data_IF_677896432850
#
_entry.id   IF_677896432850
#
_cell.length_a   1.000
_cell.length_b   1.000
_cell.length_c   1.000
_cell.angle_alpha   90.00
_cell.angle_beta   90.00
_cell.angle_gamma   90.00
#
_symmetry.space_group_name_H-M   'P 1'
#
loop_
_entity.id
_entity.type
_entity.pdbx_description
1 polymer ?
#
# COMPACT_ATOMS: atom_id res chain seq x y z
N UNK A 1 -4.53 19.56 -8.63
CA UNK A 1 -4.18 19.26 -7.26
C UNK A 1 -3.95 18.29 -6.86
N UNK A 2 -3.26 17.51 -6.85
CA UNK A 2 -3.12 16.12 -6.09
C UNK A 2 -3.16 16.18 -4.57
N UNK A 3 -3.39 15.39 -3.86
CA UNK A 3 -3.22 15.09 -2.43
C UNK A 3 -3.39 13.68 -2.29
N UNK A 4 -1.70 13.28 -2.31
CA UNK A 4 -0.91 12.05 -1.85
C UNK A 4 -1.41 11.58 -0.08
N UNK A 5 -2.53 10.56 0.03
CA UNK A 5 -2.41 9.97 1.50
C UNK A 5 -1.59 8.71 1.69
N UNK A 6 -0.28 9.06 2.20
CA UNK A 6 1.04 7.99 2.59
C UNK A 6 0.56 7.24 3.41
N UNK A 7 -0.32 5.97 3.11
CA UNK A 7 -0.46 4.95 4.60
C UNK A 7 0.89 4.21 4.69
N UNK A 8 1.78 4.49 5.03
CA UNK A 8 3.25 3.56 5.72
C UNK A 8 2.76 2.49 6.97
N UNK A 9 2.79 1.16 6.33
CA UNK A 9 3.10 -0.17 7.13
C UNK A 9 4.51 -0.72 6.88
N UNK A 10 5.51 -0.99 7.62
CA UNK A 10 6.46 -1.28 8.23
C UNK A 10 6.58 -2.34 8.81
N UNK A 11 6.94 -3.38 8.41
CA UNK A 11 7.16 -4.56 9.62
C UNK A 11 8.41 -5.06 9.81
N UNK A 12 9.56 -4.16 10.62
CA UNK A 12 11.12 -5.52 10.67
C UNK A 12 10.91 -7.12 11.60
N UNK A 13 11.41 -7.50 10.44
CA UNK A 13 11.65 -9.30 10.97
C UNK A 13 12.61 -9.23 11.36
N UNK A 14 13.32 -9.00 12.83
CA UNK A 14 14.88 -9.41 12.57
C UNK A 14 16.15 -8.67 12.29
N UNK A 15 16.76 -8.64 12.21
CA UNK A 15 18.06 -7.63 11.60
C UNK A 15 17.73 -7.73 9.77
N UNK A 16 16.55 -8.03 9.60
CA UNK A 16 16.09 -8.29 7.72
C UNK A 16 16.06 -6.47 7.65
N UNK A 17 16.36 -6.77 6.04
CA UNK A 17 15.75 -5.50 5.27
C UNK A 17 14.31 -5.02 5.79
N UNK A 18 14.32 -3.67 5.48
CA UNK A 18 12.73 -3.44 6.10
C UNK A 18 11.82 -3.38 4.46
N UNK A 19 10.86 -3.81 4.20
CA UNK A 19 9.55 -3.59 3.40
C UNK A 19 8.84 -2.62 3.82
N UNK A 20 8.61 -1.62 2.65
CA UNK A 20 8.18 -0.29 3.01
C UNK A 20 6.84 -0.16 2.18
N UNK A 21 5.80 -0.54 2.59
CA UNK A 21 4.35 -0.36 1.88
C UNK A 21 4.00 0.82 1.86
N UNK A 22 3.68 1.58 0.59
CA UNK A 22 3.02 3.02 0.51
C UNK A 22 1.93 3.31 -0.40
N UNK A 23 0.70 3.24 -0.61
CA UNK A 23 0.09 3.93 -0.83
C UNK A 23 -0.45 5.12 -1.58
N UNK A 24 -0.15 5.37 -3.25
CA UNK A 24 -0.16 6.84 -3.69
C UNK A 24 -1.70 6.51 -4.53
N UNK A 25 -2.66 7.26 -3.79
CA UNK A 25 -3.89 7.47 -3.77
C UNK A 25 -4.32 8.44 -5.46
N UNK A 26 -4.85 8.39 -6.40
CA UNK A 26 -5.33 9.12 -7.76
C UNK A 26 -6.84 9.60 -7.10
N UNK A 27 -7.14 10.84 -6.51
CA UNK A 27 -7.77 11.36 -6.16
C UNK A 27 -8.84 12.07 -6.62
N UNK A 28 -8.09 13.04 -8.03
CA UNK A 28 -8.65 13.00 -8.93
C UNK A 28 -8.04 13.02 -10.50
N UNK A 29 -8.82 12.38 -11.70
CA UNK A 29 -7.95 11.98 -12.90
C UNK A 29 -9.27 12.79 -13.98
N UNK A 30 -8.61 13.24 -15.12
CA UNK A 30 -9.95 12.80 -16.69
C UNK A 30 -9.90 11.25 -17.06
N UNK A 31 -8.82 10.52 -16.81
CA UNK A 31 -9.13 9.53 -17.59
C UNK A 31 -8.48 8.07 -16.11
N UNK A 32 -9.75 7.47 -15.63
CA UNK A 32 -9.27 6.56 -14.77
C UNK A 32 -9.22 5.17 -15.34
N UNK A 33 -9.38 5.11 -16.74
CA UNK A 33 -9.38 3.74 -17.50
C UNK A 33 -7.95 3.75 -18.37
N UNK A 34 -7.54 5.10 -18.40
CA UNK A 34 -6.28 4.81 -19.24
C UNK A 34 -5.03 4.54 -17.62
N UNK A 35 -5.45 3.17 -17.64
CA UNK A 35 -4.74 2.73 -16.64
C UNK A 35 -3.33 2.37 -16.62
N UNK A 36 -2.48 1.99 -18.67
CA UNK A 36 -1.19 2.16 -18.86
C UNK A 36 -0.36 3.64 -18.35
N UNK A 37 -1.33 4.61 -19.25
CA UNK A 37 -0.58 5.74 -18.46
C UNK A 37 -0.45 6.65 -17.25
N UNK A 38 -1.49 6.23 -16.53
CA UNK A 38 -1.59 6.29 -14.92
C UNK A 38 -0.07 5.49 -14.47
N UNK A 39 -0.07 4.15 -14.28
CA UNK A 39 0.75 3.76 -14.19
C UNK A 39 2.17 4.44 -14.40
N UNK A 40 2.34 4.85 -15.69
CA UNK A 40 3.70 5.19 -16.53
C UNK A 40 3.90 6.54 -16.06
N UNK A 41 3.06 7.56 -15.57
CA UNK A 41 3.13 8.77 -15.07
C UNK A 41 3.29 8.75 -13.53
N UNK A 42 3.09 7.90 -12.50
CA UNK A 42 3.48 7.50 -12.05
C UNK A 42 4.76 6.99 -11.87
N UNK A 43 5.38 5.97 -12.40
CA UNK A 43 6.60 5.57 -12.05
C UNK A 43 7.38 6.42 -13.09
N UNK A 44 7.58 7.19 -13.83
CA UNK A 44 8.47 8.36 -14.54
C UNK A 44 8.40 9.61 -13.20
N UNK A 45 7.40 9.63 -12.66
CA UNK A 45 7.58 10.71 -11.55
C UNK A 45 8.40 10.39 -10.31
N UNK A 46 8.12 9.16 -9.77
CA UNK A 46 8.70 8.32 -8.78
C UNK A 46 10.36 7.95 -9.31
N UNK A 47 10.34 7.65 -10.37
CA UNK A 47 12.03 7.88 -11.17
C UNK A 47 12.80 8.70 -10.57
N UNK A 48 12.25 10.00 -11.42
CA UNK A 48 12.70 11.27 -10.92
C UNK A 48 13.05 11.73 -9.08
N UNK A 49 11.29 11.47 -8.56
CA UNK A 49 11.91 11.70 -6.77
C UNK A 49 13.13 10.99 -6.75
N UNK A 50 13.65 9.22 -6.74
CA UNK A 50 14.73 8.39 -6.58
C UNK A 50 15.65 9.50 -7.29
N UNK A 51 15.85 9.63 -8.60
CA UNK A 51 17.14 9.73 -8.90
C UNK A 51 17.52 10.98 -8.44
N UNK A 52 16.55 11.92 -7.85
CA UNK A 52 16.95 13.49 -7.17
C UNK A 52 17.80 13.05 -5.82
N UNK A 53 18.16 11.71 -5.60
CA UNK A 53 18.47 11.19 -4.04
C UNK A 53 19.47 10.11 -4.63
N UNK A 54 19.64 9.62 -6.15
CA UNK A 54 20.77 8.87 -6.40
C UNK A 54 20.09 7.39 -6.22
N UNK A 55 19.03 6.99 -6.05
CA UNK A 55 18.72 5.48 -5.89
C UNK A 55 18.26 4.64 -6.45
N UNK A 56 18.38 5.26 -8.12
CA UNK A 56 18.26 4.48 -9.33
C UNK A 56 16.68 4.98 -9.68
N UNK A 57 15.87 4.13 -10.68
CA UNK A 57 15.16 3.85 -11.20
C UNK A 57 14.41 2.58 -10.62
N UNK A 58 12.96 2.78 -10.50
CA UNK A 58 11.77 1.51 -9.62
C UNK A 58 11.72 0.51 -10.83
N UNK A 59 11.21 -0.49 -10.35
CA UNK A 59 11.14 -1.77 -11.03
C UNK A 59 9.20 -1.33 -11.31
N UNK A 60 8.59 -1.69 -12.48
CA UNK A 60 7.51 -1.82 -12.05
C UNK A 60 6.72 -3.07 -12.01
N UNK A 61 6.19 -3.57 -10.75
CA UNK A 61 5.67 -4.55 -10.03
C UNK A 61 4.58 -5.16 -10.50
N UNK A 62 4.28 -6.29 -10.74
CA UNK A 62 2.41 -6.38 -10.76
C UNK A 62 1.86 -5.42 -9.72
N UNK A 63 2.00 -5.10 -8.40
CA UNK A 63 0.83 -4.46 -8.14
C UNK A 63 0.70 -3.21 -7.61
N UNK A 64 2.69 -2.56 -7.36
CA UNK A 64 3.14 -1.94 -7.03
C UNK A 64 4.78 -1.62 -7.94
N UNK A 65 4.95 -0.09 -7.86
CA UNK A 65 6.31 -0.16 -8.26
C UNK A 65 7.16 0.23 -6.82
N UNK A 66 8.51 -0.86 -7.32
CA UNK A 66 9.28 -1.27 -6.32
C UNK A 66 10.42 -1.04 -6.88
N UNK A 67 11.35 -0.11 -5.47
CA UNK A 67 12.20 0.06 -5.68
C UNK A 67 13.65 -0.74 -5.58
N UNK A 68 15.18 -0.66 -5.67
CA UNK A 68 15.46 -1.84 -4.87
C UNK A 68 16.34 -1.53 -3.16
N UNK A 69 16.91 -2.33 -2.72
CA UNK A 69 17.37 -1.90 -1.91
C UNK A 69 18.23 -1.00 -1.53
N UNK A 70 17.64 -0.23 -0.82
CA UNK A 70 18.17 1.31 0.08
C UNK A 70 19.29 1.26 0.93
N UNK A 71 20.32 1.71 1.49
CA UNK A 71 20.68 1.30 2.42
C UNK A 71 21.64 3.21 2.66
N UNK A 72 22.04 3.31 3.99
CA UNK A 72 22.30 4.45 4.40
C UNK A 72 23.69 4.05 4.85
N UNK A 73 24.01 5.44 4.10
CA UNK A 73 25.76 5.02 4.09
C UNK A 73 26.20 5.31 5.75
N UNK A 74 25.55 6.10 6.20
CA UNK A 74 25.68 6.83 7.29
C UNK A 74 24.34 6.86 8.59
N UNK A 75 24.61 6.06 9.89
CA UNK A 75 23.46 6.16 10.77
C UNK A 75 23.02 4.52 11.06
N UNK A 76 21.60 4.34 10.81
CA UNK A 76 20.91 2.75 10.68
C UNK A 76 21.36 1.87 9.82
N UNK A 77 22.01 0.74 9.77
CA UNK A 77 22.47 0.12 8.67
C UNK A 77 21.20 -0.67 8.70
N UNK A 78 20.36 -0.23 8.70
CA UNK A 78 19.03 -1.50 8.37
C UNK A 78 18.65 -0.97 6.87
N UNK A 79 18.45 -1.64 5.57
CA UNK A 79 18.52 -1.58 4.58
C UNK A 79 17.31 -1.96 4.47
N UNK A 80 16.77 -1.37 3.66
CA UNK A 80 15.41 -1.42 3.22
C UNK A 80 14.82 -0.75 1.77
N UNK A 81 13.46 -1.80 1.18
CA UNK A 81 12.78 -1.48 0.36
C UNK A 81 11.70 -0.24 0.40
N UNK A 82 10.96 -0.01 -0.92
CA UNK A 82 9.87 0.88 -0.67
C UNK A 82 8.89 -0.13 -1.94
N UNK A 83 7.64 0.08 -1.95
CA UNK A 83 6.47 -0.76 -2.81
C UNK A 83 5.68 0.59 -2.61
N UNK A 84 5.79 0.82 -4.06
CA UNK A 84 4.48 2.56 -4.63
C UNK A 84 3.02 1.50 -5.09
N UNK A 85 1.85 1.13 -3.93
CA UNK A 85 0.52 0.46 -4.93
C UNK A 85 -0.05 2.05 -5.62
N UNK A 86 -0.19 2.09 -6.70
CA UNK A 86 -1.46 3.16 -7.29
C UNK A 86 -2.55 2.53 -6.56
N UNK A 87 -3.22 3.63 -6.04
CA UNK A 87 -4.83 2.73 -5.61
C UNK A 87 -5.82 4.32 -6.62
N UNK A 88 -7.12 4.23 -6.34
CA UNK A 88 -8.61 5.01 -6.26
C UNK A 88 -9.62 4.09 -5.68
N UNK A 89 -10.62 5.55 -5.55
CA UNK A 89 -11.86 5.17 -4.74
C UNK A 89 -12.61 5.47 -5.45
N UNK A 90 -13.98 4.76 -5.57
CA UNK A 90 -14.77 5.09 -6.14
C UNK A 90 -15.92 5.60 -5.12
N UNK A 91 -17.21 6.38 -5.54
CA UNK A 91 -18.35 6.94 -4.69
C UNK A 91 -18.86 6.44 -2.96
N UNK A 92 -18.61 5.63 -3.35
CA UNK A 92 -19.06 4.11 -1.94
C UNK A 92 -17.57 4.13 -0.72
N UNK A 93 -16.66 4.76 -1.17
CA UNK A 93 -15.41 5.05 -0.92
C UNK A 93 -14.63 3.75 -0.62
N UNK A 94 -15.27 2.36 -1.55
CA UNK A 94 -14.25 1.42 -1.86
C UNK A 94 -12.98 1.45 -2.60
N UNK A 95 -12.14 0.89 -1.79
CA UNK A 95 -10.62 1.51 -2.83
C UNK A 95 -10.33 0.27 -3.73
N UNK A 96 -9.51 0.63 -4.73
CA UNK A 96 -9.18 0.23 -6.22
C UNK A 96 -7.83 0.08 -5.86
N UNK A 97 -7.04 -1.16 -6.06
CA UNK A 97 -5.31 -0.64 -6.83
C UNK A 97 -5.47 -1.34 -8.09
N UNK A 98 -4.29 -0.45 -8.71
CA UNK A 98 -4.13 -0.55 -10.18
C UNK A 98 -2.76 -1.55 -10.10
N UNK A 99 -3.42 -3.17 -11.45
CA UNK A 99 -3.29 -4.14 -11.03
C UNK A 99 -2.35 -4.21 -12.20
N UNK A 100 -0.94 -4.16 -12.80
CA UNK A 100 -0.25 -4.61 -13.78
C UNK A 100 0.22 -6.15 -14.24
N UNK A 101 -1.18 -6.76 -14.90
CA UNK A 101 -0.66 -8.54 -14.71
C UNK A 101 0.51 -8.50 -16.40
N UNK A 102 1.08 -9.24 -15.81
CA UNK A 102 2.25 -9.33 -16.66
C UNK A 102 2.04 -10.67 -17.73
N UNK A 103 2.01 -10.74 -18.42
CA UNK A 103 1.95 -12.19 -19.15
C UNK A 103 3.45 -13.00 -20.04
N UNK A 104 4.55 -11.89 -19.75
CA UNK A 104 6.00 -12.35 -20.54
C UNK A 104 6.11 -11.38 -21.56
N UNK A 105 4.66 -11.09 -22.67
CA UNK A 105 4.69 -10.18 -23.72
C UNK A 105 3.92 -8.81 -24.00
N UNK A 106 4.45 -7.92 -23.76
CA UNK A 106 4.04 -6.54 -23.46
C UNK A 106 2.92 -5.91 -23.92
N UNK A 107 2.85 -6.38 -25.39
CA UNK A 107 1.76 -6.30 -25.81
C UNK A 107 -0.35 -7.12 -25.69
N UNK A 108 0.29 -8.15 -24.43
CA UNK A 108 -0.32 -8.74 -23.86
C UNK A 108 -0.78 -8.96 -22.36
N UNK A 109 -0.44 -7.34 -22.00
CA UNK A 109 -0.26 -7.19 -20.35
C UNK A 109 -1.19 -6.74 -20.70
N UNK A 110 -2.03 -7.10 -19.12
CA UNK A 110 -3.69 -6.18 -18.26
C UNK A 110 -3.05 -5.69 -17.75
N UNK A 111 -4.20 -4.23 -17.39
CA UNK A 111 -3.94 -3.27 -16.52
C UNK A 111 -5.67 -3.26 -16.18
N UNK A 112 -5.95 -3.67 -15.02
CA UNK A 112 -7.24 -3.58 -14.37
C UNK A 112 -6.95 -2.98 -12.84
N UNK A 113 -8.04 -2.38 -12.61
CA UNK A 113 -8.62 -1.74 -11.10
C UNK A 113 -9.20 -2.96 -10.06
N UNK A 114 -8.43 -3.26 -9.12
CA UNK A 114 -8.70 -4.56 -8.69
C UNK A 114 -9.04 -3.77 -7.45
N UNK A 115 -10.55 -4.29 -6.95
CA UNK A 115 -11.25 -4.10 -5.62
C UNK A 115 -10.62 -4.50 -4.43
N UNK A 116 -10.66 -4.01 -3.04
CA UNK A 116 -9.73 -3.90 -1.91
C UNK A 116 -11.19 -4.81 -0.91
N UNK A 117 -11.40 -6.09 -0.88
CA UNK A 117 -12.33 -6.47 -0.06
C UNK A 117 -12.42 -5.69 1.72
N UNK A 118 -14.05 -5.45 1.40
CA UNK A 118 -14.15 -4.67 2.69
C UNK A 118 -13.78 -3.43 2.53
N UNK A 119 -13.76 -2.59 1.90
CA UNK A 119 -12.87 -1.26 2.00
C UNK A 119 -13.54 -0.04 1.91
N UNK A 120 -15.07 -0.50 2.04
CA UNK A 120 -15.99 0.78 1.90
C UNK A 120 -15.86 1.58 3.27
N UNK A 121 -15.36 2.61 3.20
CA UNK A 121 -15.37 3.94 4.26
C UNK A 121 -14.12 3.58 5.11
N UNK A 122 -13.36 2.47 4.66
CA UNK A 122 -11.95 2.34 5.91
C UNK A 122 -11.39 3.63 6.46
N UNK A 123 -11.09 4.62 5.83
CA UNK A 123 -10.86 5.93 5.88
C UNK A 123 -11.68 6.74 6.74
N UNK A 124 -12.85 6.42 7.10
CA UNK A 124 -13.64 6.79 7.96
C UNK A 124 -13.75 6.67 9.32
N UNK A 125 -13.36 4.99 9.26
CA UNK A 125 -13.38 3.87 10.32
C UNK A 125 -11.85 4.38 10.90
N UNK A 126 -10.85 4.48 10.31
CA UNK A 126 -9.54 4.86 10.80
C UNK A 126 -9.75 5.88 11.63
N UNK A 127 -9.79 7.04 10.60
CA UNK A 127 -10.77 8.22 11.75
C UNK A 127 -11.00 8.31 13.20
N UNK A 128 -12.35 8.17 13.11
CA UNK A 128 -12.78 7.23 14.42
C UNK A 128 -11.82 6.89 15.29
N UNK A 129 -11.69 6.15 15.08
CA UNK A 129 -10.29 5.06 16.11
C UNK A 129 -9.27 5.62 16.55
N UNK A 130 -8.49 6.46 15.44
CA UNK A 130 -7.53 8.04 15.98
C UNK A 130 -8.22 8.40 16.75
N UNK A 131 -9.45 9.36 16.74
CA UNK A 131 -9.93 10.31 17.61
C UNK A 131 -10.42 9.99 18.74
N UNK A 132 -10.58 8.69 18.65
CA UNK A 132 -10.50 8.04 20.24
C UNK A 132 -9.18 7.39 21.31
N UNK A 133 -8.46 7.63 20.57
CA UNK A 133 -7.43 7.26 21.31
C UNK A 133 -6.68 5.88 20.57
N UNK A 134 -7.65 4.81 19.64
CA UNK A 134 -7.60 3.49 20.19
C UNK A 134 -6.56 2.92 19.05
N UNK A 135 -5.85 3.74 18.36
CA UNK A 135 -4.60 3.38 17.44
C UNK A 135 -4.11 1.82 17.76
N UNK A 136 -3.40 2.05 19.15
CA UNK A 136 -2.55 0.98 19.66
C UNK A 136 -3.81 -0.41 19.36
N UNK A 137 -5.02 -0.41 19.56
CA UNK A 137 -6.19 -1.39 19.15
C UNK A 137 -5.31 -2.30 17.60
N UNK A 138 -5.51 -1.13 16.76
CA UNK A 138 -5.16 -1.31 15.14
C UNK A 138 -4.17 -1.80 14.99
N UNK A 139 -2.84 -1.31 15.49
CA UNK A 139 -1.57 -1.58 15.35
C UNK A 139 -1.53 -3.48 15.99
N UNK A 140 -2.09 -3.68 17.14
CA UNK A 140 -2.06 -4.70 17.30
C UNK A 140 -2.92 -5.92 16.82
N UNK A 141 -3.86 -5.58 16.20
CA UNK A 141 -5.01 -6.52 15.58
C UNK A 141 -4.14 -6.94 14.28
N UNK A 142 -3.82 -5.48 13.18
CA UNK A 142 -2.96 -5.81 12.35
C UNK A 142 -1.70 -6.74 12.56
N UNK A 143 -0.91 -6.40 13.48
CA UNK A 143 0.51 -7.60 13.43
C UNK A 143 0.02 -9.19 14.07
N UNK A 144 -1.38 -9.31 14.81
CA UNK A 144 -1.90 -10.56 14.67
C UNK A 144 -2.37 -11.26 13.57
N UNK A 145 -3.34 -10.27 12.69
CA UNK A 145 -3.51 -10.72 11.43
C UNK A 145 -2.53 -10.83 10.58
N UNK A 146 -0.99 -10.07 10.52
CA UNK A 146 -0.22 -10.45 9.66
C UNK A 146 0.63 -11.51 9.85
N UNK A 147 1.14 -11.69 11.34
CA UNK A 147 1.14 -13.61 12.26
C UNK A 147 0.96 -14.17 11.54
N UNK A 148 -0.89 -13.83 11.69
CA UNK A 148 -1.56 -15.37 11.03
C UNK A 148 -1.42 -15.73 9.76
N UNK A 149 -1.53 -14.93 9.09
CA UNK A 149 -1.71 -15.04 7.35
C UNK A 149 0.01 -15.72 7.07
N UNK A 150 1.04 -15.49 7.88
CA UNK A 150 2.44 -15.66 7.64
C UNK A 150 2.58 -17.31 7.97
N UNK A 151 2.12 -17.38 9.34
CA UNK A 151 1.87 -18.79 9.68
C UNK A 151 1.11 -19.85 8.86
N UNK A 152 0.49 -19.65 8.02
CA UNK A 152 -0.44 -20.14 7.41
C UNK A 152 -0.11 -20.24 5.90
N UNK A 153 1.26 -19.69 5.28
CA UNK A 153 1.89 -19.12 4.23
C UNK A 153 0.50 -18.81 3.28
N UNK A 154 0.09 -17.85 3.87
CA UNK A 154 -0.96 -17.27 2.55
C UNK A 154 -0.35 -16.07 2.32
N UNK A 155 -0.30 -15.94 0.57
CA UNK A 155 0.33 -14.92 -0.12
C UNK A 155 -0.14 -14.06 -0.70
N UNK A 156 -1.82 -14.16 -0.42
CA UNK A 156 -3.19 -13.57 -1.22
C UNK A 156 -3.41 -12.20 -0.44
N UNK A 157 -2.67 -12.16 0.84
CA UNK A 157 -3.70 -11.01 1.87
C UNK A 157 -2.28 -9.85 1.88
N UNK A 158 -2.16 -9.17 0.81
CA UNK A 158 -0.70 -7.91 0.71
C UNK A 158 -1.50 -7.21 2.02
N UNK A 159 -0.22 -6.46 2.54
CA UNK A 159 0.05 -5.37 3.92
C UNK A 159 -1.64 -4.41 4.45
N UNK A 160 -2.06 -4.20 2.29
CA UNK A 160 -2.99 -3.44 2.96
C UNK A 160 -3.94 -4.30 3.24
N UNK A 161 -4.47 -5.13 2.64
CA UNK A 161 -5.52 -6.13 3.11
C UNK A 161 -5.70 -6.43 4.41
N UNK A 162 -4.38 -6.64 4.97
CA UNK A 162 -4.38 -6.84 6.28
C UNK A 162 -4.42 -5.14 6.98
N UNK A 163 -4.39 -4.57 6.73
CA UNK A 163 -4.73 -3.07 7.15
C UNK A 163 -6.37 -2.93 7.46
N UNK A 164 -6.48 -2.89 6.21
CA UNK A 164 -8.14 -2.92 6.03
C UNK A 164 -9.17 -4.06 6.82
N UNK A 165 -8.51 -5.08 7.20
CA UNK A 165 -8.93 -6.39 8.00
C UNK A 165 -9.07 -5.79 9.47
N UNK A 166 -7.82 -5.10 10.42
CA UNK A 166 -7.74 -4.86 11.33
C UNK A 166 -8.43 -3.68 11.37
N UNK A 167 -8.51 -2.52 11.02
CA UNK A 167 -9.41 -1.67 11.07
C UNK A 167 -11.01 -2.09 11.54
N UNK A 168 -11.34 -2.89 10.18
CA UNK A 168 -12.64 -2.78 10.48
C UNK A 168 -12.96 -3.98 11.91
N UNK A 169 -12.11 -5.08 12.21
CA UNK A 169 -12.38 -5.71 13.42
C UNK A 169 -12.23 -4.71 14.76
N UNK A 170 -11.00 -3.45 14.86
CA UNK A 170 -11.17 -2.81 15.45
C UNK A 170 -12.93 -2.12 15.84
N UNK A 171 -13.06 -1.38 14.49
CA UNK A 171 -14.13 -0.36 14.21
C UNK A 171 -15.68 -1.12 15.23
N UNK A 172 -15.71 -2.55 14.39
CA UNK A 172 -16.75 -3.03 14.99
C UNK A 172 -16.93 -3.52 16.07
N UNK A 173 -15.79 -3.35 17.08
CA UNK A 173 -15.73 -4.24 18.16
C UNK A 173 -15.33 -2.41 19.47
N UNK A 174 -16.00 -1.63 18.45
CA UNK A 174 -16.18 -0.01 19.79
C UNK A 174 -16.99 -0.33 20.35
N UNK A 175 -18.21 -0.78 20.25
CA UNK A 175 -18.75 -0.81 21.50
C UNK A 175 -18.48 -1.57 23.08
N UNK A 176 -17.23 -2.03 22.67
CA UNK A 176 -16.54 -2.83 23.50
C UNK A 176 -15.25 -2.57 24.61
N UNK A 177 -14.98 -0.94 23.90
CA UNK A 177 -13.28 -0.51 24.29
C UNK A 177 -13.73 0.40 25.56
N UNK A 178 -12.95 -0.16 26.56
CA UNK A 178 -12.52 0.56 27.70
C UNK A 178 -12.21 1.74 27.46
#
# INVERSE_FOLDING_TARGET
MKRVYIFKDGVQNASLSIDLDYNLEIVRCEDFEDRINLKECARKSFNKALNERDLGDCEDSTSSLTTGEIHFVRGNPTEFSMDVCIVCRDTEEDFYRLIHKKTGFTYRDEYYWNKAPHSAGIQKKAKYIKKRGKWQLVRTQYLNIKNRYLRQNDHDHPSFICYIEAVNNVYNARMSWK
#
